data_IF_707570705538
#
_entry.id   IF_707570705538
#
_cell.length_a   1.000
_cell.length_b   1.000
_cell.length_c   1.000
_cell.angle_alpha   90.00
_cell.angle_beta   90.00
_cell.angle_gamma   90.00
#
_symmetry.space_group_name_H-M   'P 1'
#
loop_
_entity.id
_entity.type
_entity.pdbx_description
1 polymer ?
#
# COMPACT_ATOMS: atom_id res chain seq x y z
N UNK A 1 -5.00 5.27 -21.91
CA UNK A 1 -4.80 4.40 -20.37
C UNK A 1 -4.54 4.82 -19.55
N UNK A 2 -5.04 4.87 -17.75
CA UNK A 2 -4.52 5.08 -17.14
C UNK A 2 -4.28 3.86 -16.49
N UNK A 3 -2.75 4.17 -16.02
CA UNK A 3 -1.95 2.42 -15.65
C UNK A 3 -2.15 3.25 -13.97
N UNK A 4 -2.29 2.32 -13.20
CA UNK A 4 -2.03 2.00 -11.70
C UNK A 4 -0.55 1.67 -11.35
N UNK A 5 0.22 2.26 -10.74
CA UNK A 5 1.79 1.74 -10.25
C UNK A 5 1.22 1.19 -8.82
N UNK A 6 1.86 -0.23 -8.85
CA UNK A 6 2.20 -0.86 -7.99
C UNK A 6 3.06 -0.88 -7.00
N UNK A 7 3.65 0.00 -6.33
CA UNK A 7 4.55 -0.42 -4.87
C UNK A 7 4.18 -1.90 -4.51
N UNK A 8 6.04 -2.50 -3.88
CA UNK A 8 5.23 -3.81 -3.44
C UNK A 8 7.01 -3.98 -2.87
N UNK A 9 6.49 -4.11 -1.61
CA UNK A 9 7.39 -4.36 -0.66
C UNK A 9 7.42 -5.74 0.08
N UNK A 10 7.97 -6.84 -0.13
CA UNK A 10 8.37 -8.35 -0.16
C UNK A 10 8.65 -8.68 1.50
N UNK A 11 9.77 -7.75 1.18
CA UNK A 11 10.39 -8.38 3.28
C UNK A 11 11.23 -7.02 3.28
N UNK A 12 11.73 -6.94 4.92
CA UNK A 12 12.23 -6.08 6.01
C UNK A 12 13.26 -5.35 4.83
N UNK A 13 12.95 -3.96 4.88
CA UNK A 13 13.90 -2.98 3.87
C UNK A 13 14.52 -2.38 4.94
N UNK A 14 15.98 -1.68 4.84
CA UNK A 14 16.10 -0.62 6.19
C UNK A 14 15.30 0.64 6.32
N UNK A 15 15.19 1.14 7.11
CA UNK A 15 14.11 1.94 7.39
C UNK A 15 14.10 3.25 6.50
N UNK A 16 15.19 3.34 5.99
CA UNK A 16 15.54 4.42 4.98
C UNK A 16 14.92 4.20 3.11
N UNK A 17 14.96 2.72 3.15
CA UNK A 17 14.80 1.98 1.73
C UNK A 17 13.07 2.07 2.09
N UNK A 18 12.36 1.60 3.31
CA UNK A 18 10.74 1.42 3.49
C UNK A 18 10.44 2.97 3.26
N UNK A 19 10.82 4.17 3.81
CA UNK A 19 10.50 5.42 3.65
C UNK A 19 10.18 5.59 2.45
N UNK A 20 11.55 5.21 1.85
CA UNK A 20 11.73 6.00 0.34
C UNK A 20 10.65 5.27 -0.98
N UNK A 21 10.24 3.74 -0.65
CA UNK A 21 9.26 3.46 -1.28
C UNK A 21 8.09 4.15 -1.31
N UNK A 22 7.72 4.26 0.25
CA UNK A 22 6.32 5.09 0.81
C UNK A 22 6.59 6.58 -0.50
N UNK A 23 7.62 7.01 -0.35
CA UNK A 23 7.37 8.37 -0.70
C UNK A 23 7.41 8.33 -2.16
N UNK A 24 7.64 7.20 -3.16
CA UNK A 24 7.41 7.17 -4.86
C UNK A 24 6.05 6.89 -4.50
N UNK A 25 5.11 6.31 -3.86
CA UNK A 25 3.64 6.13 -4.05
C UNK A 25 3.39 7.98 -3.68
N UNK A 26 3.57 8.69 -2.34
CA UNK A 26 3.22 9.58 -2.49
C UNK A 26 3.14 10.63 -3.54
N UNK A 27 5.15 10.59 -3.99
CA UNK A 27 5.27 11.30 -4.98
C UNK A 27 4.00 10.87 -6.21
N UNK A 28 3.90 9.79 -6.67
CA UNK A 28 3.26 9.64 -7.99
C UNK A 28 1.72 10.17 -7.29
N UNK A 29 1.18 10.14 -6.29
CA UNK A 29 -0.16 10.46 -6.05
C UNK A 29 -0.19 12.48 -5.94
N UNK A 30 0.99 12.69 -5.83
CA UNK A 30 0.58 14.21 -6.22
C UNK A 30 0.83 14.80 -7.29
N UNK A 31 1.39 13.91 -8.48
CA UNK A 31 1.69 14.08 -9.89
C UNK A 31 -0.17 13.61 -10.23
N UNK A 32 -0.88 13.40 -9.71
CA UNK A 32 -2.27 12.44 -10.32
C UNK A 32 -1.99 11.39 -10.91
N UNK A 33 -0.71 10.72 -10.92
CA UNK A 33 -0.46 9.39 -10.78
C UNK A 33 -1.15 8.16 -10.18
N UNK A 34 -1.64 7.67 -10.47
CA UNK A 34 -2.43 6.16 -9.53
C UNK A 34 -1.51 5.61 -9.25
N UNK A 35 -1.49 5.08 -7.78
CA UNK A 35 -0.43 4.40 -6.92
C UNK A 35 -1.23 3.59 -5.87
N UNK A 36 -0.80 2.57 -5.56
CA UNK A 36 -0.78 1.57 -4.75
C UNK A 36 -0.05 1.24 -3.89
N UNK A 37 0.11 0.76 -2.54
CA UNK A 37 1.08 0.10 -2.13
C UNK A 37 0.68 -1.20 -0.90
N UNK A 38 1.59 -2.33 -1.91
CA UNK A 38 0.98 -3.78 -1.10
C UNK A 38 2.57 -3.84 -0.17
N UNK A 39 1.84 -4.21 1.12
CA UNK A 39 3.13 -4.89 2.08
C UNK A 39 2.77 -6.06 2.91
N UNK A 40 3.97 -6.81 2.87
CA UNK A 40 3.62 -8.09 2.93
C UNK A 40 3.11 -8.01 5.03
N UNK A 41 3.15 -9.11 5.23
CA UNK A 41 2.52 -8.73 6.68
C UNK A 41 3.57 -9.49 7.40
N UNK A 42 5.01 -10.29 7.45
CA UNK A 42 6.04 -10.64 8.21
C UNK A 42 7.13 -9.04 7.60
N UNK A 43 7.06 -8.61 6.69
CA UNK A 43 7.40 -7.18 6.45
C UNK A 43 6.36 -6.10 7.59
N UNK A 44 5.59 -6.06 7.65
CA UNK A 44 4.62 -5.31 8.42
C UNK A 44 5.25 -5.62 9.97
N UNK A 45 5.05 -6.86 10.75
CA UNK A 45 5.74 -7.20 11.82
C UNK A 45 6.80 -6.88 12.12
N UNK A 46 8.09 -6.78 11.45
CA UNK A 46 9.47 -6.74 11.35
C UNK A 46 8.95 -4.91 12.17
N UNK A 47 8.35 -4.20 11.08
CA UNK A 47 8.18 -2.61 11.78
C UNK A 47 7.40 -2.72 12.96
N UNK A 48 6.43 -3.14 13.37
CA UNK A 48 5.79 -3.27 14.55
C UNK A 48 6.45 -3.37 15.92
N UNK A 49 7.76 -4.35 15.39
CA UNK A 49 8.10 -4.61 16.41
C UNK A 49 10.07 -3.76 16.69
N UNK A 50 9.83 -2.81 15.58
CA UNK A 50 11.39 -1.82 15.12
C UNK A 50 10.99 -0.27 16.27
N UNK A 51 12.06 -0.08 16.72
CA UNK A 51 11.75 1.36 17.39
C UNK A 51 10.96 2.54 16.36
N UNK A 52 9.91 3.06 16.92
CA UNK A 52 8.92 4.02 16.29
C UNK A 52 9.46 5.04 15.64
N UNK A 53 9.76 5.20 14.20
CA UNK A 53 10.06 6.49 13.49
C UNK A 53 9.05 7.78 13.36
N UNK A 54 9.02 8.62 13.92
CA UNK A 54 8.08 9.85 13.69
C UNK A 54 7.66 10.38 12.37
N UNK A 55 8.87 10.01 11.48
CA UNK A 55 8.68 10.16 10.28
C UNK A 55 8.31 9.16 9.60
N UNK A 56 8.61 7.43 9.71
CA UNK A 56 7.83 7.46 8.84
C UNK A 56 5.86 7.12 9.29
N UNK A 57 5.88 7.28 10.57
CA UNK A 57 4.15 7.61 10.83
C UNK A 57 3.88 8.44 10.18
N UNK A 58 4.44 9.67 10.30
CA UNK A 58 4.38 11.20 9.14
C UNK A 58 4.00 10.64 7.27
N UNK A 59 4.94 9.57 7.36
CA UNK A 59 4.95 9.68 6.07
C UNK A 59 3.62 8.33 5.79
N UNK A 60 3.44 7.18 6.60
CA UNK A 60 1.99 6.62 6.41
C UNK A 60 0.73 7.55 6.55
N UNK A 61 1.12 8.65 7.44
CA UNK A 61 -0.29 9.12 7.85
C UNK A 61 -0.97 9.70 6.38
N UNK A 62 0.34 10.41 5.73
CA UNK A 62 0.40 11.13 4.39
C UNK A 62 0.05 10.35 3.65
N UNK A 63 0.05 9.23 3.50
CA UNK A 63 -0.73 8.15 2.23
C UNK A 63 -2.08 8.01 2.89
N UNK A 64 -2.78 7.90 3.42
CA UNK A 64 -4.41 8.43 3.89
C UNK A 64 -4.92 9.60 3.34
N UNK A 65 -4.05 10.81 3.45
CA UNK A 65 -4.56 11.60 3.10
C UNK A 65 -4.29 12.36 1.37
N UNK A 66 -3.38 11.63 0.95
CA UNK A 66 -3.35 11.45 -0.25
C UNK A 66 -3.92 10.74 -1.21
N UNK A 67 -4.97 9.75 -0.02
CA UNK A 67 -5.90 8.37 -0.98
C UNK A 67 -5.29 7.08 -1.50
N UNK A 68 -4.03 6.95 -1.17
CA UNK A 68 -2.90 6.09 -1.48
C UNK A 68 -3.59 4.94 -1.44
N UNK A 69 -3.98 3.88 -1.75
CA UNK A 69 -4.41 2.50 -1.28
C UNK A 69 -2.97 2.01 -0.39
N UNK A 70 -3.07 1.49 0.68
CA UNK A 70 -2.45 0.30 1.23
C UNK A 70 -3.14 -0.93 1.42
N UNK A 71 -2.28 -2.08 1.06
CA UNK A 71 -2.75 -3.84 1.04
C UNK A 71 -1.85 -4.55 1.70
N UNK A 72 -2.43 -5.36 2.54
CA UNK A 72 -1.29 -6.73 3.42
C UNK A 72 -2.51 -7.70 2.89
N UNK A 73 -1.16 -8.84 2.31
CA UNK A 73 -1.91 -10.12 2.80
C UNK A 73 -2.84 -10.48 3.95
N UNK A 74 -2.68 -10.14 4.57
CA UNK A 74 -3.81 -10.20 6.24
C UNK A 74 -3.69 -8.85 7.00
N UNK A 75 -4.74 -8.94 7.59
CA UNK A 75 -4.82 -7.70 8.79
C UNK A 75 -3.81 -7.40 9.39
N UNK A 76 -3.57 -6.24 9.71
CA UNK A 76 -2.42 -6.01 10.29
C UNK A 76 -2.50 -4.68 10.37
N UNK A 77 -2.05 -4.09 11.94
CA UNK A 77 -2.01 -2.37 12.07
C UNK A 77 -0.06 -2.35 12.52
N UNK A 78 0.27 -1.49 11.25
CA UNK A 78 1.23 -0.62 11.36
C UNK A 78 1.80 0.05 12.73
N UNK A 79 1.26 0.60 13.13
CA UNK A 79 1.16 2.00 14.05
C UNK A 79 -0.14 1.57 15.00
N UNK A 80 -0.40 2.96 15.65
CA UNK A 80 -2.38 2.74 16.41
C UNK A 80 -3.43 2.82 15.05
N UNK A 81 -2.95 2.90 14.15
CA UNK A 81 -3.94 2.77 13.53
C UNK A 81 -4.66 1.44 12.92
N UNK A 82 -5.61 1.12 12.94
CA UNK A 82 -5.89 -0.25 11.98
C UNK A 82 -6.06 0.11 10.67
N UNK A 83 -5.04 -0.51 9.58
CA UNK A 83 -5.72 -0.89 8.50
C UNK A 83 -6.69 -2.23 8.20
N UNK A 84 -7.56 -1.39 7.68
CA UNK A 84 -9.24 -2.23 6.83
C UNK A 84 -7.91 -3.11 5.54
N UNK A 85 -8.22 -4.36 5.65
CA UNK A 85 -7.99 -4.79 4.44
C UNK A 85 -8.79 -4.69 3.72
N UNK A 86 -8.87 -3.87 2.18
CA UNK A 86 -10.05 -4.23 1.69
C UNK A 86 -9.49 -5.59 0.73
N UNK A 87 -10.33 -6.57 0.82
CA UNK A 87 -10.37 -7.89 0.16
C UNK A 87 -9.88 -7.29 -1.65
N UNK A 88 -9.51 -8.42 -2.05
CA UNK A 88 -8.53 -7.52 -3.63
C UNK A 88 -9.95 -7.98 -4.19
N UNK A 89 -10.89 -8.63 -3.97
CA UNK A 89 -12.52 -8.96 -4.70
C UNK A 89 -13.18 -7.42 -4.71
N UNK A 90 -13.22 -6.75 -3.38
CA UNK A 90 -13.91 -5.55 -3.31
C UNK A 90 -13.25 -4.48 -3.90
N UNK A 91 -11.72 -4.26 -4.15
CA UNK A 91 -11.18 -3.67 -4.96
C UNK A 91 -11.76 -3.93 -6.67
N UNK A 92 -12.02 -5.30 -6.70
CA UNK A 92 -11.90 -5.43 -8.46
C UNK A 92 -13.35 -5.21 -8.28
N UNK A 93 -14.42 -5.01 -7.80
CA UNK A 93 -15.85 -4.91 -7.76
C UNK A 93 -15.97 -3.21 -7.81
N UNK A 94 -14.99 -2.72 -7.40
CA UNK A 94 -15.25 -0.64 -6.93
C UNK A 94 -14.38 -0.41 -8.05
N UNK A 95 -13.14 -1.26 -8.49
CA UNK A 95 -12.90 -0.66 -10.11
C UNK A 95 -13.50 -0.56 -10.76
N UNK A 96 -13.78 0.22 -11.57
CA UNK A 96 -14.87 0.40 -13.17
C UNK A 96 -14.16 -0.19 -14.25
N UNK A 97 -12.81 -0.92 -14.02
CA UNK A 97 -11.72 -1.44 -14.88
C UNK A 97 -12.38 -3.15 -15.28
N UNK A 98 -13.70 -3.55 -15.09
CA UNK A 98 -14.04 -5.09 -15.23
C UNK A 98 -13.42 -5.80 -16.22
N UNK A 99 -12.39 -6.94 -15.99
CA UNK A 99 -11.94 -7.85 -16.79
C UNK A 99 -12.35 -8.35 -17.00
N UNK A 100 -12.96 -8.75 -18.02
CA UNK A 100 -14.02 -9.81 -18.61
C UNK A 100 -12.67 -10.82 -18.78
N UNK A 101 -12.97 -12.51 -17.98
CA UNK A 101 -12.49 -13.19 -18.75
C UNK A 101 -13.56 -13.57 -19.32
N UNK A 102 -12.76 -13.78 -20.62
CA UNK A 102 -13.37 -14.77 -21.37
C UNK A 102 -13.82 -15.98 -21.63
N UNK A 103 -14.60 -16.75 -20.98
CA UNK A 103 -15.02 -18.30 -21.19
C UNK A 103 -14.11 -18.58 -22.40
N UNK A 104 -12.85 -19.08 -22.37
CA UNK A 104 -11.84 -20.22 -23.43
C UNK A 104 -13.61 -21.11 -23.51
N UNK A 105 -14.02 -21.77 -24.92
CA UNK A 105 -14.55 -22.51 -25.25
C UNK A 105 -14.25 -24.02 -25.29
#
# INVERSE_FOLDING_TARGET
>A
MKYTNLIIIQHPLSALRFKEALDIALVSASYEITAAVFINSDTIKYYQNAPQSLELEQVVNMLGEFCVPLFSDKKHSLYQNAFNPIALSALTNNSKHQFRVGKAG
#
